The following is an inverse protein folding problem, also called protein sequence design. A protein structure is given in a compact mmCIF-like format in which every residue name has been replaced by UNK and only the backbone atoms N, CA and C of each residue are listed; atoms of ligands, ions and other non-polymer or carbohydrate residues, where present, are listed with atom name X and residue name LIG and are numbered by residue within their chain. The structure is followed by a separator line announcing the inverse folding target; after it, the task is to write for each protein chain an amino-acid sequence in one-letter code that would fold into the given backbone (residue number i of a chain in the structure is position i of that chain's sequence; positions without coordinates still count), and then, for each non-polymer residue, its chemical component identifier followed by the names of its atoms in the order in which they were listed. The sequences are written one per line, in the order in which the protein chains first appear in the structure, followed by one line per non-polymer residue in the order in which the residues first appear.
data_IF_950222263600
#
_entry.id   IF_950222263600
#
_cell.length_a   1.000
_cell.length_b   1.000
_cell.length_c   1.000
_cell.angle_alpha   90.00
_cell.angle_beta   90.00
_cell.angle_gamma   90.00
#
_symmetry.space_group_name_H-M   'P 1'
#
loop_
_entity.id
_entity.type
_entity.pdbx_description
1 polymer ?
#
# COMPACT_ATOMS: atom_id res chain seq x y z
N UNK A 1 12.50 -19.13 11.93
CA UNK A 1 10.59 -19.64 11.71
C UNK A 1 9.64 -17.99 11.56
N UNK A 2 10.02 -17.41 12.74
CA UNK A 2 9.12 -16.52 13.10
C UNK A 2 9.58 -14.77 12.46
N UNK A 3 10.75 -14.70 12.45
CA UNK A 3 11.56 -14.25 11.13
C UNK A 3 11.44 -13.72 9.67
N UNK A 4 11.29 -14.81 9.67
CA UNK A 4 10.34 -15.41 7.86
C UNK A 4 9.37 -14.62 7.75
N UNK A 5 8.37 -15.28 8.70
CA UNK A 5 7.00 -14.81 8.75
C UNK A 5 6.62 -13.26 8.40
N UNK A 6 7.55 -12.04 9.91
CA UNK A 6 7.68 -11.18 9.71
C UNK A 6 7.81 -10.66 8.79
N UNK A 7 9.00 -11.27 8.24
CA UNK A 7 9.44 -10.11 6.81
C UNK A 7 8.22 -10.00 5.97
N UNK A 8 7.89 -11.71 5.52
CA UNK A 8 6.69 -11.66 4.89
C UNK A 8 5.42 -10.72 4.57
N UNK A 9 4.99 -10.85 6.06
CA UNK A 9 4.18 -9.98 6.72
C UNK A 9 4.57 -8.69 5.92
N UNK A 10 5.65 -7.73 6.73
CA UNK A 10 6.00 -6.46 6.31
C UNK A 10 5.92 -6.24 5.12
N UNK A 11 6.61 -7.37 3.73
CA UNK A 11 6.35 -6.75 2.35
C UNK A 11 4.90 -6.77 1.80
N UNK A 12 3.75 -7.76 2.40
CA UNK A 12 2.69 -7.85 1.88
C UNK A 12 2.20 -6.49 2.56
N UNK A 13 1.95 -6.47 3.60
CA UNK A 13 1.72 -5.23 4.30
C UNK A 13 1.68 -4.11 3.36
N UNK A 14 2.73 -3.42 3.19
CA UNK A 14 3.60 -2.35 2.29
C UNK A 14 3.37 -2.40 1.17
N UNK A 15 3.55 -3.83 0.46
CA UNK A 15 2.82 -3.80 -1.01
C UNK A 15 1.50 -3.30 -1.23
N UNK A 16 0.73 -4.34 -0.48
CA UNK A 16 -0.96 -3.82 -0.18
C UNK A 16 -1.14 -2.06 -0.32
N UNK A 17 -0.50 -1.88 0.93
CA UNK A 17 -0.68 -0.13 0.80
C UNK A 17 -0.67 1.19 0.07
N UNK A 18 0.90 0.27 -0.54
CA UNK A 18 1.69 0.71 -1.74
C UNK A 18 0.82 1.06 -2.99
N UNK A 19 -0.13 -0.30 -3.59
CA UNK A 19 -0.52 -0.64 -4.17
C UNK A 19 -1.85 0.20 -4.44
N UNK A 20 -2.56 0.04 -3.31
CA UNK A 20 -4.18 0.62 -2.93
C UNK A 20 -4.23 2.42 -2.53
N UNK A 21 -2.96 2.83 -2.29
CA UNK A 21 -2.71 3.88 -2.80
C UNK A 21 -2.37 4.74 -3.84
N UNK A 22 -1.51 4.20 -4.53
CA UNK A 22 -0.65 4.22 -5.98
C UNK A 22 -1.67 4.03 -6.82
N UNK A 23 -2.45 2.77 -6.84
CA UNK A 23 -2.94 2.45 -8.60
C UNK A 23 -4.45 2.17 -8.19
N UNK A 24 -5.01 2.66 -9.32
CA UNK A 24 -6.53 2.43 -9.11
C UNK A 24 -7.11 1.20 -9.40
N UNK A 25 -6.03 0.00 -9.47
CA UNK A 25 -6.41 -0.91 -9.61
C UNK A 25 -6.25 -1.64 -8.29
N UNK A 26 -5.48 -1.01 -7.27
CA UNK A 26 -5.18 -1.27 -5.84
C UNK A 26 -6.78 -1.48 -4.96
N UNK A 27 -7.82 -0.43 -5.54
CA UNK A 27 -9.09 -0.45 -5.50
C UNK A 27 -9.75 -2.14 -4.38
N UNK A 28 -9.84 -2.93 -5.59
CA UNK A 28 -9.88 -3.85 -4.89
C UNK A 28 -9.25 -4.62 -3.37
N UNK A 29 -7.78 -4.20 -3.59
CA UNK A 29 -7.80 -5.10 -2.56
C UNK A 29 -7.86 -4.56 -0.92
N UNK A 30 -8.43 -5.21 0.50
CA UNK A 30 -8.60 -5.08 1.49
C UNK A 30 -7.31 -4.21 2.09
N UNK A 31 -6.48 -3.03 2.43
CA UNK A 31 -5.80 -2.80 2.64
C UNK A 31 -5.99 -2.12 4.01
N UNK A 32 -7.09 -1.83 4.27
CA UNK A 32 -7.18 -1.31 6.09
C UNK A 32 -7.88 -2.82 6.73
N UNK A 33 -8.38 -3.07 6.26
CA UNK A 33 -8.60 -4.55 7.20
C UNK A 33 -7.51 -4.94 7.56
N UNK A 34 -6.70 -5.49 6.39
CA UNK A 34 -5.13 -5.68 6.87
C UNK A 34 -4.36 -5.09 8.10
N UNK A 35 -3.99 -3.51 7.55
CA UNK A 35 -3.62 -2.84 8.71
C UNK A 35 -4.17 -3.01 9.84
N UNK A 36 -5.37 -3.08 9.79
CA UNK A 36 -6.36 -3.27 11.46
C UNK A 36 -5.50 -4.67 12.24
N UNK A 37 -5.60 -5.68 11.50
CA UNK A 37 -5.05 -6.68 11.49
C UNK A 37 -3.57 -6.82 11.63
N UNK A 38 -2.64 -6.29 11.30
CA UNK A 38 -1.31 -6.00 11.45
C UNK A 38 -1.12 -5.39 12.49
N UNK A 39 -1.93 -4.33 13.09
CA UNK A 39 -1.83 -3.83 14.45
C UNK A 39 -1.97 -4.40 15.12
N UNK A 40 -3.21 -5.05 15.24
CA UNK A 40 -3.85 -6.15 16.49
C UNK A 40 -2.50 -7.47 16.88
N UNK A 41 -2.08 -8.07 15.76
CA UNK A 41 -1.01 -8.54 15.94
C UNK A 41 0.58 -8.11 16.55
N UNK A 42 0.88 -6.61 15.86
CA UNK A 42 1.29 -5.94 17.07
C UNK A 42 1.55 -5.67 18.46
N UNK A 43 0.11 -5.66 18.62
CA UNK A 43 -0.22 -5.49 20.40
C UNK A 43 -0.39 -6.62 20.78
N UNK A 44 -0.18 -7.79 20.63
CA UNK A 44 0.13 -9.09 21.43
C UNK A 44 1.38 -9.16 22.67
N UNK A 45 1.74 -9.63 23.57
CA UNK A 45 2.49 -10.23 24.46
C UNK A 45 3.88 -10.90 23.35
N UNK A 46 3.66 -11.41 22.72
CA UNK A 46 4.60 -12.24 21.76
C UNK A 46 4.24 -11.02 20.28
N UNK A 47 4.94 -9.71 20.28
CA UNK A 47 4.23 -9.62 18.81
C UNK A 47 5.15 -9.72 17.56
N UNK A 48 4.77 -10.60 16.54
CA UNK A 48 4.86 -10.67 15.33
C UNK A 48 5.54 -9.55 14.61
N UNK A 49 5.09 -8.36 14.88
CA UNK A 49 4.78 -6.82 14.06
C UNK A 49 5.55 -5.97 15.42
N UNK A 50 6.60 -5.27 14.91
CA UNK A 50 7.28 -4.16 15.75
C UNK A 50 6.24 -2.83 15.24
N UNK A 51 5.23 -2.49 16.06
CA UNK A 51 4.49 -1.39 15.46
C UNK A 51 4.92 0.05 15.08
N UNK A 52 6.51 0.45 15.57
CA UNK A 52 7.06 1.81 14.67
C UNK A 52 7.41 1.85 13.77
N UNK A 53 7.70 -0.24 13.33
CA UNK A 53 8.41 -0.49 12.14
C UNK A 53 6.85 -0.61 10.75
N UNK A 54 5.78 -0.68 11.86
CA UNK A 54 4.73 -0.61 10.67
C UNK A 54 3.91 0.87 10.55
N UNK A 55 4.39 1.49 11.24
CA UNK A 55 3.58 3.23 11.24
C UNK A 55 4.86 3.56 10.34
N UNK A 56 5.89 3.65 10.17
CA UNK A 56 7.11 4.31 9.70
C UNK A 56 7.10 3.43 7.73
N UNK A 57 7.17 2.21 7.86
CA UNK A 57 6.96 1.12 6.72
C UNK A 57 5.95 1.96 5.60
N UNK A 58 4.55 1.95 6.51
CA UNK A 58 3.39 2.03 5.56
C UNK A 58 3.11 3.13 5.23
N UNK A 59 3.91 4.54 6.24
CA UNK A 59 3.94 5.62 5.66
C UNK A 59 4.46 6.10 4.40
N UNK A 60 5.82 5.49 4.74
CA UNK A 60 6.89 5.86 3.62
C UNK A 60 6.05 4.67 2.08
N UNK A 61 5.32 3.67 2.32
CA UNK A 61 4.78 3.13 1.08
C UNK A 61 3.77 3.75 0.59
N UNK A 62 2.90 4.18 1.69
CA UNK A 62 1.47 5.19 0.75
C UNK A 62 2.24 6.55 0.04
N UNK A 63 3.27 7.15 0.84
CA UNK A 63 3.36 8.63 0.24
C UNK A 63 4.40 7.77 -1.35
N UNK A 64 5.07 6.30 -1.28
CA UNK A 64 5.48 6.06 -2.51
C UNK A 64 4.37 5.44 -3.07
N UNK A 65 3.60 5.27 -3.40
CA UNK A 65 2.58 4.77 -3.70
C UNK A 65 1.89 6.09 -4.38
N UNK A 66 1.23 7.25 -3.73
CA UNK A 66 0.77 8.01 -4.18
C UNK A 66 1.80 8.91 -5.31
N UNK A 67 2.67 8.75 -4.47
CA UNK A 67 4.06 9.14 -5.67
C UNK A 67 3.59 8.78 -7.01
N UNK A 68 3.77 7.57 -7.10
CA UNK A 68 3.79 6.55 -8.01
C UNK A 68 2.82 6.29 -9.32
N UNK A 69 1.03 6.71 -8.54
CA UNK A 69 0.05 6.85 -8.64
C UNK A 69 -0.35 8.15 -9.23
N UNK A 70 0.30 9.36 -9.22
CA UNK A 70 0.17 10.38 -9.75
C UNK A 70 1.13 10.17 -10.88
N UNK A 71 2.28 9.74 -10.65
CA UNK A 71 2.82 9.67 -12.17
C UNK A 71 2.30 9.04 -13.27
N UNK A 72 1.90 7.88 -12.70
CA UNK A 72 0.48 6.83 -13.20
C UNK A 72 -0.21 7.61 -14.36
N UNK A 73 -1.09 7.83 -13.36
CA UNK A 73 -2.36 9.03 -13.87
C UNK A 73 -1.99 10.09 -14.41
N UNK A 74 -0.87 10.41 -14.35
CA UNK A 74 -0.24 12.28 -15.10
C UNK A 74 -0.33 11.62 -16.67
N UNK A 75 0.27 10.66 -16.69
CA UNK A 75 0.88 9.43 -18.14
C UNK A 75 -0.36 8.95 -18.99
N UNK A 76 -1.42 8.45 -18.14
CA UNK A 76 -2.69 7.70 -18.67
C UNK A 76 -3.42 8.79 -18.82
N UNK A 77 -3.84 9.45 -18.06
CA UNK A 77 -4.99 10.22 -18.24
C UNK A 77 -4.32 11.43 -18.75
N UNK A 78 -3.28 11.66 -19.54
CA UNK A 78 -2.93 12.71 -20.34
C UNK A 78 -3.21 11.79 -21.87
N UNK A 79 -3.48 10.61 -22.02
CA UNK A 79 -3.87 9.56 -22.80
C UNK A 79 -5.58 9.61 -23.54
N UNK A 80 -6.26 9.54 -21.90
CA UNK A 80 -7.05 9.33 -22.11
C UNK A 80 -8.04 11.04 -22.69
N UNK A 81 -7.60 12.05 -22.00
CA UNK A 81 -7.69 13.33 -22.56
C UNK A 81 -7.11 14.01 -23.89
N UNK A 82 -6.48 13.53 -24.14
CA UNK A 82 -6.25 13.61 -25.82
C UNK A 82 -6.75 12.86 -26.79
N UNK A 83 -8.50 12.64 -26.04
CA UNK A 83 -8.90 11.93 -27.19
C UNK A 83 -10.97 12.44 -26.86
N UNK A 84 -10.58 13.50 -27.01
CA UNK A 84 -11.62 14.62 -26.90
C UNK A 84 -11.81 15.87 -28.45
N UNK A 85 -11.40 15.15 -29.21
CA UNK A 85 -11.50 15.83 -30.42
C UNK A 85 -12.35 15.11 -30.67
N UNK A 86 -13.88 16.04 -30.79
CA UNK A 86 -14.90 16.60 -31.97
C UNK A 86 -15.85 15.63 -32.25
N UNK A 87 -17.08 15.41 -31.24
CA UNK A 87 -18.52 15.89 -32.07
C UNK A 87 -19.08 16.66 -30.78
#
# INVERSE_FOLDING_TARGET
MESFISTIGYVGVFAIVFAESGLLIGFFLPGDSLLFTAGFLASLDKPIFSLPVLLIGCFIAAVLGDSVGYLFGKRVGVRLFQREDSV
#
